data_IF_165937287993
#
_entry.id   IF_165937287993
#
_cell.length_a   1.000
_cell.length_b   1.000
_cell.length_c   1.000
_cell.angle_alpha   90.00
_cell.angle_beta   90.00
_cell.angle_gamma   90.00
#
_symmetry.space_group_name_H-M   'P 1'
#
loop_
_entity.id
_entity.type
_entity.pdbx_description
1 polymer ?
#
# COMPACT_ATOMS: atom_id res chain seq x y z
N UNK A 1 -22.36 1.28 -72.93
CA UNK A 1 -22.72 1.99 -71.54
C UNK A 1 -21.86 1.28 -70.59
N UNK A 2 -20.44 0.43 -70.15
CA UNK A 2 -20.10 -0.49 -69.15
C UNK A 2 -18.77 0.28 -68.44
N UNK A 3 -18.30 1.04 -68.81
CA UNK A 3 -16.91 1.73 -67.91
C UNK A 3 -17.12 2.29 -66.86
N UNK A 4 -18.55 2.70 -66.31
CA UNK A 4 -18.81 3.20 -65.10
C UNK A 4 -18.55 2.56 -63.98
N UNK A 5 -18.66 0.78 -63.51
CA UNK A 5 -18.86 -0.01 -62.61
C UNK A 5 -17.09 -0.67 -62.34
N UNK A 6 -16.47 -1.21 -63.57
CA UNK A 6 -15.15 -1.10 -63.41
C UNK A 6 -14.38 0.01 -62.73
N UNK A 7 -14.84 1.39 -63.09
CA UNK A 7 -13.55 2.39 -63.00
C UNK A 7 -13.59 2.39 -61.42
N UNK A 8 -15.11 1.81 -60.98
CA UNK A 8 -15.56 2.69 -59.47
C UNK A 8 -15.04 1.47 -58.18
N UNK A 9 -14.88 0.16 -58.58
CA UNK A 9 -14.22 -0.72 -57.81
C UNK A 9 -12.91 -0.24 -57.06
N UNK A 10 -12.11 0.22 -57.38
CA UNK A 10 -10.95 0.87 -56.56
C UNK A 10 -11.41 1.63 -55.46
N UNK A 11 -12.20 2.30 -55.86
CA UNK A 11 -12.86 3.47 -54.41
C UNK A 11 -13.30 2.66 -53.82
N UNK A 12 -14.36 1.58 -54.08
CA UNK A 12 -15.14 0.87 -52.91
C UNK A 12 -14.54 0.30 -52.35
N UNK A 13 -13.55 -0.55 -53.09
CA UNK A 13 -12.45 -1.14 -52.03
C UNK A 13 -11.46 -0.29 -50.84
N UNK A 14 -11.00 0.96 -51.44
CA UNK A 14 -10.71 1.74 -50.87
C UNK A 14 -11.91 1.91 -49.06
N UNK A 15 -12.80 2.48 -49.77
CA UNK A 15 -13.95 2.98 -48.59
C UNK A 15 -14.33 1.34 -47.92
N UNK A 16 -14.08 0.37 -48.02
CA UNK A 16 -14.20 -0.87 -47.45
C UNK A 16 -13.14 -0.78 -46.24
N UNK A 17 -11.76 -0.86 -47.08
CA UNK A 17 -10.72 -1.10 -46.13
C UNK A 17 -10.66 0.11 -44.91
N UNK A 18 -10.89 1.37 -45.73
CA UNK A 18 -10.91 2.53 -44.60
C UNK A 18 -11.73 2.36 -43.41
N UNK A 19 -13.24 1.91 -43.73
CA UNK A 19 -14.06 1.47 -42.74
C UNK A 19 -13.59 0.58 -41.51
N UNK A 20 -13.32 -0.43 -42.35
CA UNK A 20 -12.46 -2.16 -41.62
C UNK A 20 -11.44 -1.75 -40.51
N UNK A 21 -10.69 -0.73 -41.41
CA UNK A 21 -9.48 -0.09 -40.50
C UNK A 21 -9.66 0.85 -39.44
N UNK A 22 -10.62 1.80 -39.66
CA UNK A 22 -11.39 2.56 -38.47
C UNK A 22 -12.25 1.85 -37.56
N UNK A 23 -12.87 0.79 -37.62
CA UNK A 23 -13.32 0.21 -36.60
C UNK A 23 -12.84 -0.79 -36.10
N UNK A 24 -11.79 -1.30 -36.34
CA UNK A 24 -10.74 -2.03 -35.96
C UNK A 24 -9.72 -1.01 -34.54
N UNK A 25 -9.39 0.28 -35.47
CA UNK A 25 -8.58 0.87 -34.36
C UNK A 25 -9.24 1.76 -33.49
N UNK A 26 -10.65 1.62 -33.90
CA UNK A 26 -12.10 1.86 -32.35
C UNK A 26 -11.99 1.25 -31.33
N UNK A 27 -12.38 0.02 -32.05
CA UNK A 27 -12.18 -1.37 -30.88
C UNK A 27 -11.05 -1.50 -29.89
N UNK A 28 -10.01 -1.31 -30.85
CA UNK A 28 -8.50 -1.26 -30.05
C UNK A 28 -8.70 -0.37 -28.72
N UNK A 29 -8.80 0.95 -29.04
CA UNK A 29 -8.71 1.65 -28.47
C UNK A 29 -9.63 2.16 -27.41
N UNK A 30 -11.05 1.85 -27.70
CA UNK A 30 -12.10 1.50 -26.96
C UNK A 30 -11.96 0.23 -25.59
N UNK A 31 -10.99 -1.13 -25.85
CA UNK A 31 -10.61 -2.06 -25.14
C UNK A 31 -9.50 -1.29 -23.94
N UNK A 32 -8.49 -0.76 -24.38
CA UNK A 32 -7.59 0.08 -23.70
C UNK A 32 -7.70 1.06 -23.17
N UNK A 33 -8.90 2.07 -23.29
CA UNK A 33 -9.31 2.99 -22.58
C UNK A 33 -10.63 2.04 -21.65
N UNK A 34 -11.30 0.92 -21.81
CA UNK A 34 -12.16 0.40 -21.18
C UNK A 34 -11.14 -0.43 -19.54
N UNK A 35 -10.02 -0.99 -19.90
CA UNK A 35 -9.09 -1.72 -19.26
C UNK A 35 -8.31 -0.72 -18.33
N UNK A 36 -7.78 0.35 -18.85
CA UNK A 36 -7.43 1.68 -17.75
C UNK A 36 -8.88 2.19 -16.81
N UNK A 37 -9.92 2.21 -17.44
CA UNK A 37 -11.05 2.63 -16.31
C UNK A 37 -11.41 1.79 -15.35
N UNK A 38 -11.16 0.11 -15.88
CA UNK A 38 -11.13 -0.88 -14.99
C UNK A 38 -10.42 -0.46 -13.73
N UNK A 39 -9.23 -1.15 -14.29
CA UNK A 39 -7.67 -0.84 -13.44
C UNK A 39 -8.19 -0.17 -12.12
N UNK A 40 -8.13 1.19 -12.71
CA UNK A 40 -8.65 2.73 -11.40
C UNK A 40 -9.72 2.17 -10.70
N UNK A 41 -10.83 1.68 -10.77
CA UNK A 41 -11.72 1.41 -10.27
C UNK A 41 -11.24 0.30 -9.15
N UNK A 42 -10.65 -1.10 -9.71
CA UNK A 42 -10.42 -1.78 -8.89
C UNK A 42 -8.94 -1.54 -7.63
N UNK A 43 -8.58 -0.87 -8.22
CA UNK A 43 -7.36 0.24 -7.40
C UNK A 43 -8.18 0.60 -5.82
N UNK A 44 -9.15 1.74 -6.34
CA UNK A 44 -9.50 2.29 -5.73
C UNK A 44 -10.49 1.64 -4.27
N UNK A 45 -11.16 0.69 -4.86
CA UNK A 45 -11.77 -0.25 -3.95
C UNK A 45 -10.88 -1.14 -3.34
N UNK A 46 -9.35 -1.76 -3.67
CA UNK A 46 -8.53 -2.20 -2.89
C UNK A 46 -7.79 -1.60 -1.52
N UNK A 47 -7.58 -0.07 -2.46
CA UNK A 47 -7.18 1.16 -0.84
C UNK A 47 -8.66 0.94 -0.23
N UNK A 48 -9.74 1.69 -0.34
CA UNK A 48 -10.48 1.34 0.93
C UNK A 48 -11.00 0.15 1.11
N UNK A 49 -10.38 -1.14 0.90
CA UNK A 49 -10.45 -2.46 1.79
C UNK A 49 -8.88 -2.50 2.86
N UNK A 50 -8.06 -2.17 2.07
CA UNK A 50 -7.01 -1.90 2.92
C UNK A 50 -6.88 -1.05 4.48
N UNK A 51 -7.68 0.28 4.10
CA UNK A 51 -7.67 1.40 5.03
C UNK A 51 -8.91 0.98 5.70
N UNK A 52 -9.99 0.48 5.44
CA UNK A 52 -10.75 -0.32 6.23
C UNK A 52 -10.49 -1.19 7.06
N UNK A 53 -9.61 -2.27 6.63
CA UNK A 53 -8.62 -3.13 7.63
C UNK A 53 -8.19 -2.66 8.35
N UNK A 54 -7.04 -1.79 7.73
CA UNK A 54 -6.41 -1.09 8.58
C UNK A 54 -7.08 -0.05 10.42
N UNK A 55 -8.43 0.70 9.89
CA UNK A 55 -8.86 0.73 10.85
C UNK A 55 -9.24 0.17 12.17
N UNK A 56 -9.88 -0.81 11.39
CA UNK A 56 -10.24 -1.75 12.65
C UNK A 56 -9.10 -2.64 13.80
N UNK A 57 -8.44 -2.92 12.66
CA UNK A 57 -7.06 -3.87 13.38
C UNK A 57 -6.43 -2.77 14.42
N UNK A 58 -6.30 -1.47 14.01
CA UNK A 58 -5.53 -0.65 14.75
C UNK A 58 -6.31 0.25 15.70
N UNK A 59 -7.85 -0.03 15.50
CA UNK A 59 -8.60 -0.01 16.88
C UNK A 59 -8.57 -1.04 18.07
N UNK A 60 -8.40 -2.56 17.15
CA UNK A 60 -8.24 -3.50 18.48
C UNK A 60 -6.98 -3.56 18.92
N UNK A 61 -5.77 -3.01 18.53
CA UNK A 61 -5.09 -2.95 18.85
C UNK A 61 -4.37 -1.94 20.19
N UNK A 62 -5.15 -0.10 19.65
CA UNK A 62 -5.06 0.59 20.30
C UNK A 62 -5.83 0.19 21.66
N UNK A 63 -7.50 -0.55 21.44
CA UNK A 63 -8.27 -0.88 23.10
C UNK A 63 -7.14 -1.85 23.93
N UNK A 64 -7.07 -3.00 23.12
CA UNK A 64 -6.21 -3.93 23.85
C UNK A 64 -5.00 -3.39 24.80
N UNK A 65 -3.84 -2.90 23.66
CA UNK A 65 -2.68 -2.41 24.32
C UNK A 65 -3.16 -0.82 25.69
N UNK A 66 -4.22 -0.53 25.92
CA UNK A 66 -4.64 -0.04 26.81
C UNK A 66 -5.14 -0.47 27.39
N UNK A 67 -5.83 -1.64 27.63
CA UNK A 67 -6.40 -2.64 28.82
C UNK A 67 -4.93 -2.91 29.50
N UNK A 68 -3.86 -3.42 28.50
CA UNK A 68 -2.69 -3.58 29.41
C UNK A 68 -1.86 -3.07 30.02
N UNK A 69 -2.58 -1.38 30.23
CA UNK A 69 -1.17 -0.45 30.01
C UNK A 69 -0.66 -0.79 31.72
N UNK A 70 -1.32 -1.06 32.30
CA UNK A 70 -0.78 -1.57 33.83
C UNK A 70 0.42 -2.66 33.73
N UNK A 71 0.44 -3.15 32.89
CA UNK A 71 0.98 -4.31 32.57
C UNK A 71 2.48 -3.96 31.45
N UNK A 72 2.53 -2.47 31.37
CA UNK A 72 3.71 -2.26 30.49
C UNK A 72 4.54 -1.47 31.37
N UNK A 73 5.60 -1.09 31.61
CA UNK A 73 6.47 0.30 32.00
C UNK A 73 7.03 0.81 30.48
N UNK A 74 6.57 2.38 30.48
CA UNK A 74 6.52 3.28 30.37
C UNK A 74 5.09 3.69 29.04
N UNK A 75 3.85 3.10 29.59
CA UNK A 75 2.59 2.85 29.23
C UNK A 75 2.58 4.57 29.24
N UNK A 76 2.09 5.13 28.28
CA UNK A 76 1.97 6.83 28.43
C UNK A 76 -0.15 7.18 28.41
N UNK A 77 -0.82 6.13 28.05
CA UNK A 77 -2.13 6.31 28.52
C UNK A 77 -2.70 5.27 29.48
N UNK A 78 -3.53 5.83 30.44
CA UNK A 78 -4.43 5.10 31.65
C UNK A 78 -4.69 3.37 31.08
N UNK A 79 -5.08 2.84 31.80
CA UNK A 79 -5.22 1.92 31.78
C UNK A 79 -6.70 2.08 31.38
N UNK A 80 -7.42 1.33 30.66
CA UNK A 80 -8.87 1.13 30.34
C UNK A 80 -9.55 0.37 31.09
N UNK A 81 -10.82 0.73 31.72
CA UNK A 81 -11.92 -0.43 32.49
C UNK A 81 -11.84 -1.29 31.45
N UNK A 82 -12.12 -2.64 32.31
CA UNK A 82 -12.46 -4.30 31.53
C UNK A 82 -12.97 -3.96 30.88
N UNK A 83 -14.15 -4.10 31.75
CA UNK A 83 -15.88 -4.05 30.85
C UNK A 83 -16.00 -3.31 29.39
N UNK A 84 -15.53 -1.92 30.22
CA UNK A 84 -14.99 -0.81 28.98
C UNK A 84 -14.81 -1.78 27.38
N UNK A 85 -13.73 -2.11 28.06
CA UNK A 85 -12.51 -2.91 26.85
C UNK A 85 -13.18 -3.42 26.01
N UNK A 86 -13.88 -4.66 27.17
CA UNK A 86 -14.17 -5.53 26.23
C UNK A 86 -15.47 -4.82 25.22
N UNK A 87 -16.32 -4.72 25.62
CA UNK A 87 -17.14 -4.14 24.88
C UNK A 87 -16.90 -3.27 23.18
N UNK A 88 -15.97 -2.44 23.58
CA UNK A 88 -15.22 -1.36 22.48
C UNK A 88 -14.38 -2.81 21.77
N UNK A 89 -14.03 -3.46 22.18
CA UNK A 89 -12.85 -5.16 21.66
C UNK A 89 -14.10 -5.63 20.71
N UNK A 90 -15.39 -5.82 21.25
CA UNK A 90 -16.08 -6.85 20.38
C UNK A 90 -17.00 -5.83 19.12
N UNK A 91 -17.66 -4.69 19.35
CA UNK A 91 -17.80 -3.83 18.34
C UNK A 91 -16.96 -3.45 17.29
N UNK A 92 -15.53 -3.34 17.90
CA UNK A 92 -13.99 -3.29 16.21
C UNK A 92 -13.99 -4.75 15.72
N UNK A 93 -14.64 -6.06 16.62
CA UNK A 93 -13.82 -7.25 15.98
C UNK A 93 -15.58 -7.77 14.75
N UNK A 94 -16.02 -6.82 14.73
CA UNK A 94 -17.30 -7.11 13.83
C UNK A 94 -16.99 -6.63 12.42
N UNK A 95 -16.52 -4.94 12.87
CA UNK A 95 -15.97 -4.41 11.35
C UNK A 95 -14.79 -5.17 10.94
N UNK A 96 -13.89 -5.74 11.71
CA UNK A 96 -12.68 -6.03 11.26
C UNK A 96 -12.93 -7.64 10.46
N UNK A 97 -13.58 -8.61 10.94
CA UNK A 97 -14.22 -9.23 10.00
C UNK A 97 -14.54 -9.02 8.29
N UNK A 98 -15.64 -7.96 8.78
CA UNK A 98 -16.11 -7.85 7.29
C UNK A 98 -14.85 -7.25 6.58
N UNK A 99 -14.26 -6.39 7.20
CA UNK A 99 -12.88 -5.73 6.67
C UNK A 99 -12.15 -6.85 5.65
N UNK A 100 -11.56 -8.28 6.52
CA UNK A 100 -11.18 -8.87 6.35
C UNK A 100 -11.61 -9.65 5.14
N UNK A 101 -12.52 -9.98 4.89
CA UNK A 101 -13.65 -10.34 3.52
C UNK A 101 -13.30 -9.50 2.30
N UNK A 102 -13.05 -8.38 2.54
CA UNK A 102 -13.00 -7.47 1.23
C UNK A 102 -11.65 -7.44 0.97
N UNK A 103 -10.61 -7.82 1.79
CA UNK A 103 -8.77 -7.71 1.52
C UNK A 103 -8.87 -8.91 1.10
N UNK A 104 -9.44 -10.21 1.45
CA UNK A 104 -9.22 -11.50 0.44
C UNK A 104 -9.93 -11.71 -0.57
N UNK A 105 -10.79 -10.64 -1.11
CA UNK A 105 -11.35 -10.27 -2.30
C UNK A 105 -10.56 -9.66 -3.45
N UNK A 106 -10.17 -8.63 -2.64
CA UNK A 106 -9.21 -7.75 -3.67
C UNK A 106 -8.35 -7.22 -3.07
N UNK A 107 -7.36 -8.32 -2.16
CA UNK A 107 -5.46 -8.11 -2.46
C UNK A 107 -4.80 -9.32 -2.99
N UNK A 108 -3.64 -8.54 -3.43
CA UNK A 108 -3.01 -9.56 -4.05
C UNK A 108 -2.35 -10.80 -3.03
N UNK A 109 -1.97 -11.41 -3.30
CA UNK A 109 -1.27 -12.85 -1.77
C UNK A 109 -0.16 -11.96 -1.62
N UNK A 110 0.49 -10.89 -1.21
CA UNK A 110 1.75 -10.73 -0.63
C UNK A 110 0.70 -9.67 0.32
N UNK A 111 0.48 -8.75 -0.01
CA UNK A 111 -0.87 -7.87 0.69
C UNK A 111 -1.19 -8.92 1.40
N UNK A 112 -2.16 -9.56 1.22
CA UNK A 112 -2.92 -10.59 2.15
C UNK A 112 -2.38 -11.40 3.25
N UNK A 113 -1.46 -11.91 2.82
CA UNK A 113 -0.09 -12.69 3.30
C UNK A 113 0.23 -11.80 4.41
N UNK A 114 0.38 -10.28 4.33
CA UNK A 114 0.89 -9.17 5.41
C UNK A 114 0.13 -8.97 6.40
N UNK A 115 -0.96 -8.67 5.79
CA UNK A 115 -2.35 -8.83 6.69
C UNK A 115 -2.53 -9.47 7.76
N UNK A 116 -2.37 -10.98 7.19
CA UNK A 116 -2.78 -12.07 7.82
C UNK A 116 -1.88 -11.93 9.05
N UNK A 117 -0.47 -11.90 8.70
CA UNK A 117 0.35 -11.80 9.86
C UNK A 117 0.22 -11.18 10.84
N UNK A 118 0.22 -9.37 10.13
CA UNK A 118 -0.37 -8.28 11.56
C UNK A 118 -1.79 -8.56 12.22
N UNK A 119 -2.52 -9.13 11.38
CA UNK A 119 -3.60 -9.18 12.09
C UNK A 119 -3.97 -10.53 13.35
N UNK A 120 -2.86 -11.55 13.27
CA UNK A 120 -2.56 -12.35 14.20
C UNK A 120 -1.66 -12.01 14.77
N UNK A 121 -0.81 -10.90 14.95
CA UNK A 121 -0.04 -10.34 15.68
C UNK A 121 -0.86 -9.53 16.61
N UNK A 122 -1.62 -8.75 16.19
CA UNK A 122 -2.95 -8.30 16.97
C UNK A 122 -3.71 -9.14 18.36
N UNK A 123 -3.94 -9.95 17.14
CA UNK A 123 -4.88 -10.79 18.45
C UNK A 123 -4.46 -11.80 18.93
N UNK A 124 -3.16 -11.95 18.88
CA UNK A 124 -2.24 -12.01 20.37
C UNK A 124 -2.07 -11.11 21.62
N UNK A 125 -2.30 -10.10 20.83
CA UNK A 125 -2.41 -8.36 22.43
C UNK A 125 -3.77 -8.78 22.74
N UNK A 126 -4.71 -8.71 21.87
CA UNK A 126 -6.44 -9.07 22.12
C UNK A 126 -6.45 -10.52 23.11
N UNK A 127 -6.23 -11.19 22.81
CA UNK A 127 -6.09 -12.31 24.23
C UNK A 127 -5.09 -12.25 25.21
N UNK A 128 -3.76 -11.65 25.01
CA UNK A 128 -3.64 -10.65 26.22
C UNK A 128 -4.34 -10.10 27.12
N UNK A 129 -4.82 -9.36 26.26
CA UNK A 129 -5.88 -8.33 27.21
C UNK A 129 -7.23 -8.82 27.81
N UNK A 130 -8.07 -10.22 27.02
CA UNK A 130 -8.83 -10.95 27.68
C UNK A 130 -8.07 -11.71 29.00
N UNK A 131 -6.89 -11.57 29.09
CA UNK A 131 -6.99 -12.80 30.16
C UNK A 131 -6.63 -11.92 31.46
N UNK A 132 -6.75 -10.83 31.37
CA UNK A 132 -6.79 -9.88 32.64
C UNK A 132 -7.22 -10.53 34.13
N UNK A 133 -7.02 -10.74 34.87
CA UNK A 133 -5.76 -10.03 35.16
C UNK A 133 -4.50 -10.26 35.24
N UNK A 134 -4.20 -11.34 34.90
CA UNK A 134 -2.96 -11.76 34.50
C UNK A 134 -2.55 -12.33 33.32
N UNK A 135 -2.30 -11.56 32.34
CA UNK A 135 -2.06 -11.29 31.22
C UNK A 135 -0.52 -12.29 31.09
N UNK A 136 -0.20 -12.75 29.55
CA UNK A 136 1.48 -13.23 29.65
C UNK A 136 2.18 -11.92 29.45
N UNK A 137 3.15 -13.06 30.03
CA UNK A 137 4.56 -11.87 29.91
C UNK A 137 5.09 -12.04 28.54
N UNK A 138 5.52 -10.74 28.48
CA UNK A 138 6.56 -10.12 27.10
C UNK A 138 5.34 -9.58 26.03
N UNK A 139 4.20 -8.26 26.84
CA UNK A 139 3.38 -8.29 26.52
C UNK A 139 4.00 -7.10 25.22
N UNK A 140 5.17 -6.30 25.68
CA UNK A 140 6.26 -5.13 25.32
C UNK A 140 6.08 -6.09 23.46
N UNK A 141 7.07 -7.26 23.82
CA UNK A 141 7.51 -7.76 22.32
C UNK A 141 6.17 -8.52 21.57
N UNK A 142 5.05 -8.70 22.15
CA UNK A 142 3.88 -9.19 21.37
C UNK A 142 3.31 -7.37 20.54
N UNK A 143 3.55 -6.13 21.41
CA UNK A 143 3.09 -4.82 20.74
C UNK A 143 4.29 -4.82 19.45
N UNK A 144 5.48 -4.35 20.06
CA UNK A 144 6.72 -4.70 18.84
C UNK A 144 6.35 -5.61 17.20
N UNK A 145 5.94 -6.62 17.45
CA UNK A 145 5.91 -7.91 16.53
C UNK A 145 4.29 -7.03 15.95
N UNK A 146 3.34 -6.39 16.34
CA UNK A 146 2.22 -5.82 15.60
C UNK A 146 2.30 -4.90 15.08
N UNK A 147 3.57 -4.14 15.30
CA UNK A 147 3.92 -2.55 14.86
C UNK A 147 4.56 -3.03 13.59
N UNK A 148 5.52 -4.27 13.75
CA UNK A 148 6.43 -4.60 13.16
C UNK A 148 5.19 -5.24 11.48
N UNK A 149 4.26 -6.13 11.69
CA UNK A 149 3.39 -6.76 11.07
C UNK A 149 2.81 -5.21 10.18
N UNK A 150 2.34 -4.75 11.04
CA UNK A 150 1.77 -3.21 10.22
C UNK A 150 2.50 -2.52 9.25
N UNK A 151 3.66 -2.21 9.66
CA UNK A 151 4.79 -1.49 9.00
C UNK A 151 4.87 -2.68 7.15
N UNK A 152 4.99 -3.97 7.52
CA UNK A 152 5.25 -5.16 6.13
C UNK A 152 3.80 -4.85 5.93
N UNK A 153 2.86 -4.84 6.33
CA UNK A 153 1.62 -4.63 5.29
C UNK A 153 1.28 -3.50 4.88
N UNK A 154 1.74 -2.27 5.12
CA UNK A 154 1.76 -1.20 4.71
C UNK A 154 2.67 -0.94 3.36
N UNK A 155 3.89 -1.75 3.79
CA UNK A 155 4.99 -2.13 2.18
C UNK A 155 4.00 -2.59 1.21
N UNK A 156 3.50 -4.06 1.84
CA UNK A 156 3.32 -4.81 0.39
C UNK A 156 1.89 -3.91 0.06
N UNK A 157 0.96 -3.68 0.92
CA UNK A 157 -0.37 -2.99 0.54
C UNK A 157 0.35 -1.40 -1.10
N UNK A 158 1.23 -0.50 -0.60
CA UNK A 158 1.55 0.30 -1.54
C UNK A 158 2.44 -0.23 -2.32
N UNK A 159 3.20 -1.17 -2.73
CA UNK A 159 3.74 -1.86 -3.65
C UNK A 159 2.34 -2.57 -4.90
N UNK A 160 1.58 -3.13 -3.85
CA UNK A 160 0.37 -3.41 -4.65
C UNK A 160 -0.76 -2.56 -6.07
N UNK A 161 -0.59 -1.46 -4.73
CA UNK A 161 -1.10 0.15 -5.63
C UNK A 161 -0.34 0.51 -6.57
N UNK A 162 1.27 0.37 -7.19
CA UNK A 162 1.78 0.65 -7.61
C UNK A 162 2.43 2.30 -6.79
N UNK A 163 2.27 2.34 -5.53
CA UNK A 163 2.68 3.56 -5.25
C UNK A 163 4.53 3.47 -4.57
N UNK A 164 5.08 3.91 -5.38
CA UNK A 164 6.89 4.24 -5.30
C UNK A 164 7.18 4.83 -4.18
N UNK A 165 8.39 4.57 -4.13
CA UNK A 165 9.60 5.53 -2.60
C UNK A 165 8.94 5.54 -1.53
N UNK A 166 9.66 5.76 -0.53
CA UNK A 166 9.38 6.65 0.38
C UNK A 166 9.40 5.65 1.61
N UNK A 167 9.99 5.03 2.92
CA UNK A 167 9.71 4.28 3.65
C UNK A 167 8.28 5.01 5.04
N UNK A 168 7.26 3.90 4.95
CA UNK A 168 6.86 4.27 5.90
C UNK A 168 6.34 3.52 7.43
N UNK A 169 7.51 2.68 7.23
CA UNK A 169 8.08 2.37 9.08
C UNK A 169 7.94 3.07 10.12
N UNK A 170 6.88 2.86 10.59
CA UNK A 170 6.66 3.93 11.87
C UNK A 170 7.47 2.94 13.20
N UNK A 171 7.56 2.19 12.85
CA UNK A 171 8.88 0.95 14.43
C UNK A 171 9.66 1.81 14.79
N UNK A 172 9.96 2.58 13.78
CA UNK A 172 11.60 2.90 14.04
C UNK A 172 11.39 4.31 14.71
N UNK A 173 10.17 5.27 13.84
CA UNK A 173 10.16 6.53 14.88
C UNK A 173 9.92 6.40 16.28
N UNK A 174 9.14 5.21 16.41
CA UNK A 174 8.05 4.74 17.91
C UNK A 174 9.56 4.30 18.64
N UNK A 175 10.33 3.29 17.91
CA UNK A 175 11.81 3.36 18.87
C UNK A 175 13.04 3.91 19.19
N UNK A 176 12.68 5.67 18.37
CA UNK A 176 13.72 6.61 17.96
C UNK A 176 14.83 6.47 17.53
N UNK A 177 14.73 5.98 16.34
CA UNK A 177 16.29 5.14 15.62
C UNK A 177 16.25 6.28 14.06
N UNK A 178 17.00 6.49 13.89
CA UNK A 178 16.87 7.11 12.64
C UNK A 178 16.51 6.73 11.30
N UNK A 179 16.23 7.28 10.37
CA UNK A 179 16.47 6.88 9.03
C UNK A 179 17.38 6.17 8.51
N UNK A 180 17.48 5.13 7.36
CA UNK A 180 18.94 4.68 6.58
C UNK A 180 18.68 5.77 5.77
N UNK A 181 20.27 6.17 5.54
CA UNK A 181 20.68 7.12 4.65
C UNK A 181 20.15 6.78 3.08
N UNK A 182 19.11 7.43 2.57
CA UNK A 182 18.93 7.30 1.11
C UNK A 182 20.03 6.55 0.26
N UNK A 183 19.99 5.59 -0.29
CA UNK A 183 21.20 5.22 -1.30
C UNK A 183 21.10 6.11 -2.54
N UNK A 184 22.25 7.16 -2.32
CA UNK A 184 22.87 8.25 -3.01
C UNK A 184 22.56 7.60 -4.10
N UNK A 185 21.61 8.68 -4.87
CA UNK A 185 21.70 8.07 -6.52
C UNK A 185 22.71 8.66 -6.94
N UNK A 186 23.02 7.66 -8.00
CA UNK A 186 24.33 7.81 -8.56
C UNK A 186 24.11 9.12 -9.71
N UNK A 187 24.80 10.42 -8.87
CA UNK A 187 25.08 11.81 -9.73
C UNK A 187 26.59 11.17 -9.77
N UNK A 188 26.61 10.30 -10.84
CA UNK A 188 27.55 9.97 -12.47
C UNK A 188 27.98 11.86 -12.98
N UNK A 189 28.12 13.15 -12.08
CA UNK A 189 28.93 14.13 -12.86
C UNK A 189 29.45 13.73 -14.11
N UNK A 190 28.88 13.90 -15.33
CA UNK A 190 29.69 13.80 -16.20
C UNK A 190 30.97 14.84 -16.16
N UNK A 191 31.78 14.85 -16.49
CA UNK A 191 33.45 15.73 -16.33
C UNK A 191 33.28 15.85 -18.02
N UNK A 192 33.26 17.18 -18.26
CA UNK A 192 33.44 17.62 -19.28
C UNK A 192 34.76 17.79 -19.26
N UNK A 193 35.67 16.93 -19.63
CA UNK A 193 37.38 17.19 -20.22
C UNK A 193 37.53 18.48 -21.11
N UNK A 194 38.64 19.57 -20.79
CA UNK A 194 39.67 19.94 -21.52
C UNK A 194 38.81 21.05 -22.44
N UNK A 195 39.10 22.50 -22.18
CA UNK A 195 39.22 23.36 -23.27
C UNK A 195 40.25 24.45 -22.00
N UNK A 196 41.56 25.13 -23.00
CA UNK A 196 41.79 26.59 -22.95
C UNK A 196 42.29 27.19 -21.39
N UNK A 197 43.58 27.56 -20.99
CA UNK A 197 44.64 27.08 -21.83
C UNK A 197 45.46 28.31 -20.92
N UNK A 198 46.81 28.13 -20.97
CA UNK A 198 47.43 28.77 -19.97
C UNK A 198 48.12 30.08 -20.94
N UNK A 199 49.43 30.96 -20.23
CA UNK A 199 50.02 31.55 -18.94
C UNK A 199 50.08 32.84 -18.81
N UNK A 200 50.44 33.08 -17.71
CA UNK A 200 50.61 34.49 -16.71
C UNK A 200 51.05 34.81 -15.38
N UNK A 201 52.36 34.32 -14.93
CA UNK A 201 53.41 35.28 -15.09
C UNK A 201 53.14 36.40 -13.38
N UNK A 202 53.73 36.12 -12.43
CA UNK A 202 54.29 37.05 -11.80
C UNK A 202 53.73 38.14 -11.20
N UNK A 203 53.18 38.31 -9.60
CA UNK A 203 53.85 39.40 -9.28
C UNK A 203 53.78 39.16 -7.44
N UNK A 204 55.17 39.76 -6.66
CA UNK A 204 55.12 40.62 -5.72
C UNK A 204 54.59 39.59 -4.54
#
# INVERSE_FOLDING_TARGET
MVGGLAAQLPALLGVLVGTAGTMLATGLNERTRWRRSQTVRWDERRLDAYVELTKAVKEIHAVATQMLSEHRPGARRPALDRDEGRARLAEADVRHTLAWEAVLLLGDEATVGAAAEWRHAVRDIESAARALPDPPTGVSDMIERADLGRDRFYRAARASLGVRGGSVEQVRHLLGKPAPAEPAALTRRLTPEQSRGGPTAADT
#
